data_IF_106869875498
#
_entry.id   IF_106869875498
#
_cell.length_a   1.000
_cell.length_b   1.000
_cell.length_c   1.000
_cell.angle_alpha   90.00
_cell.angle_beta   90.00
_cell.angle_gamma   90.00
#
_symmetry.space_group_name_H-M   'P 1'
#
loop_
_entity.id
_entity.type
_entity.pdbx_description
1 polymer ?
#
# COMPACT_ATOMS: atom_id res chain seq x y z
N UNK A 1 28.58 24.75 21.42
CA UNK A 1 28.85 24.79 19.59
C UNK A 1 29.23 23.75 19.00
N UNK A 2 27.84 22.77 18.20
CA UNK A 2 27.49 23.19 17.23
C UNK A 2 26.20 22.32 16.62
N UNK A 3 24.87 23.34 16.85
CA UNK A 3 23.50 23.18 16.50
C UNK A 3 23.85 22.92 14.73
N UNK A 4 23.89 21.56 14.93
CA UNK A 4 23.67 21.12 13.17
C UNK A 4 22.23 20.83 12.40
N UNK A 5 21.41 21.90 12.38
CA UNK A 5 20.36 21.78 12.00
C UNK A 5 20.36 21.88 10.47
N UNK A 6 20.43 20.83 9.94
CA UNK A 6 20.49 20.71 8.71
C UNK A 6 19.36 20.78 7.98
N UNK A 7 19.16 22.45 7.16
CA UNK A 7 17.89 22.79 6.31
C UNK A 7 17.47 22.05 5.54
N UNK A 8 16.73 21.12 5.28
CA UNK A 8 15.61 21.17 4.54
C UNK A 8 15.33 22.54 3.97
N UNK A 9 16.03 23.36 3.06
CA UNK A 9 15.43 24.22 2.22
C UNK A 9 14.25 24.34 1.47
N UNK A 10 13.25 24.71 1.49
CA UNK A 10 12.13 24.71 0.92
C UNK A 10 10.94 23.80 1.73
N UNK A 11 11.31 23.19 3.25
CA UNK A 11 10.46 23.10 4.05
C UNK A 11 9.42 24.13 3.90
N UNK A 12 8.22 23.58 3.57
CA UNK A 12 6.71 24.53 3.27
C UNK A 12 6.68 24.80 5.10
N UNK A 13 6.25 25.69 5.41
CA UNK A 13 5.80 26.57 6.60
C UNK A 13 5.23 25.47 8.02
N UNK A 14 5.65 25.34 8.92
CA UNK A 14 5.56 23.91 9.67
C UNK A 14 4.07 23.81 10.43
N UNK A 15 3.60 23.62 9.93
CA UNK A 15 1.87 23.81 10.17
C UNK A 15 1.46 23.55 11.89
N UNK A 16 1.65 21.88 11.96
CA UNK A 16 1.51 21.54 13.27
C UNK A 16 2.68 20.69 13.63
N UNK A 17 2.66 19.97 14.43
CA UNK A 17 3.77 18.86 15.30
C UNK A 17 2.59 18.22 16.17
N UNK A 18 2.60 16.56 15.84
CA UNK A 18 1.60 15.81 16.72
C UNK A 18 2.98 15.07 17.50
N UNK A 19 3.28 15.07 18.97
CA UNK A 19 4.65 14.52 19.39
C UNK A 19 3.99 13.04 20.08
N UNK A 20 4.34 11.86 19.21
CA UNK A 20 3.99 10.80 19.73
C UNK A 20 4.88 10.24 20.62
N UNK A 21 4.17 9.54 22.19
CA UNK A 21 5.15 9.76 23.32
C UNK A 21 6.12 7.94 23.04
N UNK A 22 6.84 7.69 23.46
CA UNK A 22 7.70 6.57 23.92
C UNK A 22 6.86 4.89 24.48
N UNK A 23 6.04 6.01 25.38
CA UNK A 23 5.75 5.19 26.47
C UNK A 23 4.06 4.70 26.49
N UNK A 24 3.90 3.31 25.57
CA UNK A 24 3.38 2.42 25.60
C UNK A 24 2.18 2.33 26.41
N UNK A 25 2.25 2.88 27.95
CA UNK A 25 1.68 2.72 28.82
C UNK A 25 0.31 4.01 28.76
N UNK A 26 0.73 5.55 28.11
CA UNK A 26 0.22 6.33 27.75
C UNK A 26 -1.25 6.50 26.72
N UNK A 27 -0.88 5.13 26.12
CA UNK A 27 -1.83 5.26 24.94
C UNK A 27 -2.76 3.05 25.66
N UNK A 28 -2.61 3.06 26.51
CA UNK A 28 -3.22 2.08 27.26
C UNK A 28 -5.02 2.42 27.35
N UNK A 29 -5.55 3.67 27.29
CA UNK A 29 -6.86 4.40 26.85
C UNK A 29 -7.93 2.97 26.30
N UNK A 30 -8.91 3.80 26.82
CA UNK A 30 -10.13 2.47 25.63
C UNK A 30 -9.85 2.22 24.37
N UNK A 31 -10.21 0.86 23.86
CA UNK A 31 -10.04 0.90 22.22
C UNK A 31 -11.03 1.79 21.65
N UNK A 32 -10.16 2.20 20.85
CA UNK A 32 -11.30 3.50 19.99
C UNK A 32 -12.20 2.40 18.67
N UNK A 33 -13.48 3.64 19.42
CA UNK A 33 -14.71 2.91 18.05
C UNK A 33 -13.74 2.62 16.88
N UNK A 34 -13.47 1.20 16.60
CA UNK A 34 -13.34 1.03 15.17
C UNK A 34 -14.63 0.44 14.77
N UNK A 35 -15.91 1.19 13.20
CA UNK A 35 -16.63 0.89 12.80
C UNK A 35 -16.47 -0.44 11.89
N UNK A 36 -17.29 -1.57 11.79
CA UNK A 36 -17.11 -2.73 10.77
C UNK A 36 -16.74 -2.36 9.17
N UNK A 37 -16.10 -3.02 9.20
CA UNK A 37 -15.22 -3.00 7.32
C UNK A 37 -16.10 -3.47 6.62
N UNK A 38 -16.46 -2.45 5.43
CA UNK A 38 -17.73 -3.21 4.56
C UNK A 38 -16.62 -2.95 3.00
N UNK A 39 -16.62 -4.31 2.34
CA UNK A 39 -16.71 -3.69 0.66
C UNK A 39 -17.53 -2.42 0.09
N UNK A 40 -16.99 -1.58 -0.18
CA UNK A 40 -17.60 -0.65 -1.28
C UNK A 40 -17.75 -0.95 -3.05
N UNK A 41 -16.41 -2.03 -2.67
CA UNK A 41 -16.13 -2.25 -4.08
C UNK A 41 -14.81 -2.86 -4.37
N UNK A 42 -14.17 -3.20 -6.13
CA UNK A 42 -13.03 -3.96 -5.78
C UNK A 42 -12.48 -3.37 -7.81
N UNK A 43 -11.44 -3.80 -8.39
CA UNK A 43 -10.88 -3.58 -9.34
C UNK A 43 -9.58 -4.63 -9.22
N UNK A 44 -9.37 -4.37 -10.46
CA UNK A 44 -8.10 -5.85 -10.71
C UNK A 44 -7.13 -4.69 -11.26
N UNK A 45 -5.81 -5.05 -11.14
CA UNK A 45 -4.86 -4.22 -12.13
C UNK A 45 -4.07 -5.38 -13.11
N UNK A 46 -4.27 -5.68 -14.43
CA UNK A 46 -3.72 -6.53 -15.55
C UNK A 46 -2.94 -6.07 -16.14
N UNK A 47 -1.61 -6.34 -15.78
CA UNK A 47 -0.14 -6.21 -16.74
C UNK A 47 -0.22 -4.03 -17.08
N UNK A 48 -0.70 -3.67 -15.76
CA UNK A 48 -0.75 -2.41 -15.42
C UNK A 48 -1.67 -1.33 -15.61
N UNK A 49 -3.02 -2.41 -16.64
CA UNK A 49 -3.76 -1.82 -16.58
C UNK A 49 -5.24 -2.12 -15.81
N UNK A 50 -6.00 -1.10 -15.83
CA UNK A 50 -7.05 -0.85 -14.67
C UNK A 50 -8.22 -1.71 -15.35
N UNK A 51 -8.97 -2.70 -14.47
CA UNK A 51 -10.33 -3.11 -14.92
C UNK A 51 -10.81 -3.04 -13.66
N UNK A 52 -12.16 -2.57 -13.90
CA UNK A 52 -13.28 -2.28 -12.81
C UNK A 52 -13.91 -3.66 -12.96
N UNK A 53 -13.13 -4.62 -12.19
CA UNK A 53 -13.62 -6.09 -12.13
C UNK A 53 -13.04 -6.89 -11.46
N UNK A 54 -13.41 -8.33 -11.01
CA UNK A 54 -12.31 -9.15 -9.88
C UNK A 54 -11.95 -10.37 -10.96
N UNK A 55 -11.48 -9.66 -12.19
CA UNK A 55 -11.04 -10.63 -12.83
C UNK A 55 -9.38 -11.10 -12.05
N UNK A 56 -8.53 -10.78 -11.73
CA UNK A 56 -7.78 -11.29 -10.94
C UNK A 56 -7.63 -11.59 -9.70
N UNK A 57 -8.94 -11.87 -9.31
CA UNK A 57 -9.48 -12.62 -7.91
C UNK A 57 -8.86 -14.07 -7.61
N UNK A 58 -8.52 -14.52 -6.44
CA UNK A 58 -7.77 -15.72 -6.29
C UNK A 58 -8.62 -16.45 -5.59
N UNK A 59 -8.59 -17.21 -5.03
CA UNK A 59 -9.49 -18.39 -3.83
C UNK A 59 -8.25 -19.05 -3.30
N UNK A 60 -8.32 -18.90 -1.91
CA UNK A 60 -7.95 -20.26 -1.26
C UNK A 60 -8.06 -21.26 -1.31
N UNK A 61 -7.44 -22.27 -1.59
CA UNK A 61 -7.08 -23.52 -1.77
C UNK A 61 -7.51 -24.63 -0.38
N UNK A 62 -8.66 -25.03 -0.48
CA UNK A 62 -9.04 -26.02 0.45
C UNK A 62 -9.60 -27.31 -0.18
N UNK A 63 -9.09 -28.58 0.67
CA UNK A 63 -7.53 -28.37 1.72
C UNK A 63 -6.46 -28.28 1.02
N UNK A 64 -5.72 -27.83 2.25
CA UNK A 64 -4.08 -26.86 1.33
C UNK A 64 -3.56 -28.00 1.01
N UNK A 65 -2.68 -28.32 0.11
CA UNK A 65 -1.73 -29.15 -0.48
C UNK A 65 -1.04 -29.80 0.01
N UNK A 66 -1.27 -30.57 0.57
CA UNK A 66 -0.88 -31.95 1.72
C UNK A 66 1.22 -32.15 1.49
N UNK A 67 1.58 -31.69 0.45
CA UNK A 67 2.98 -31.12 0.25
C UNK A 67 3.84 -30.84 1.42
N UNK A 68 4.61 -31.46 1.93
CA UNK A 68 5.44 -31.39 3.00
C UNK A 68 6.92 -30.55 2.67
N UNK A 69 7.07 -29.84 1.35
CA UNK A 69 8.29 -29.72 0.27
C UNK A 69 8.05 -28.73 -0.21
N UNK A 70 7.44 -27.45 -0.13
CA UNK A 70 7.42 -26.39 -1.38
C UNK A 70 8.89 -26.29 -1.45
N UNK A 71 9.36 -26.61 -2.66
CA UNK A 71 10.32 -25.49 -3.00
C UNK A 71 10.23 -24.25 -3.45
N UNK A 72 10.32 -23.35 -2.79
CA UNK A 72 10.05 -21.94 -3.19
C UNK A 72 10.77 -21.08 -4.20
N UNK A 73 12.08 -21.91 -4.60
CA UNK A 73 12.95 -21.39 -5.36
C UNK A 73 12.88 -21.79 -6.84
N UNK A 74 11.77 -22.55 -7.46
CA UNK A 74 11.30 -22.85 -8.73
C UNK A 74 10.83 -21.72 -9.60
N UNK A 75 11.76 -21.86 -10.20
CA UNK A 75 11.08 -20.63 -11.28
C UNK A 75 11.68 -18.96 -11.22
N UNK A 76 12.54 -19.22 -10.18
CA UNK A 76 13.23 -17.85 -9.53
C UNK A 76 14.31 -17.22 -11.20
N UNK A 77 14.62 -17.95 -11.57
CA UNK A 77 15.43 -17.52 -12.78
C UNK A 77 14.95 -16.54 -13.80
N UNK A 78 13.23 -17.37 -14.27
CA UNK A 78 12.56 -16.63 -15.11
C UNK A 78 11.85 -16.14 -14.65
N UNK A 79 11.31 -15.25 -13.00
CA UNK A 79 10.62 -14.22 -12.92
C UNK A 79 10.90 -13.32 -13.22
N UNK A 80 10.13 -12.52 -13.59
CA UNK A 80 10.72 -11.23 -14.02
C UNK A 80 10.30 -10.02 -12.73
N UNK A 81 11.24 -9.43 -12.34
CA UNK A 81 10.48 -8.52 -11.01
C UNK A 81 9.63 -7.04 -11.74
N UNK A 82 9.01 -7.29 -10.63
CA UNK A 82 7.69 -5.93 -10.88
C UNK A 82 8.39 -4.80 -10.40
N UNK A 83 8.78 -3.48 -11.06
CA UNK A 83 8.60 -2.37 -9.67
C UNK A 83 7.46 -1.87 -9.56
N UNK A 84 6.89 -1.72 -8.07
CA UNK A 84 5.95 -1.20 -7.42
C UNK A 84 6.58 0.30 -8.52
N UNK A 85 5.28 0.77 -9.31
CA UNK A 85 5.26 1.65 -10.24
C UNK A 85 4.16 2.61 -9.06
N UNK A 86 4.66 3.79 -8.86
CA UNK A 86 3.67 4.83 -7.99
C UNK A 86 2.36 4.82 -8.58
N UNK A 87 1.78 4.43 -9.47
CA UNK A 87 0.25 4.35 -10.25
C UNK A 87 -0.19 3.43 -9.20
N UNK A 88 0.02 2.62 -8.28
CA UNK A 88 -1.36 2.56 -7.68
C UNK A 88 -1.84 3.59 -6.71
N UNK A 89 -1.49 4.82 -6.27
CA UNK A 89 -2.52 5.17 -5.94
C UNK A 89 -3.20 5.87 -7.34
N UNK A 90 -3.07 6.32 -8.12
CA UNK A 90 -3.70 6.77 -9.47
C UNK A 90 -4.91 5.51 -9.76
N UNK A 91 -4.89 3.86 -9.49
CA UNK A 91 -5.60 3.67 -9.76
C UNK A 91 -6.83 3.30 -8.91
N UNK A 92 -6.63 3.49 -7.63
CA UNK A 92 -7.66 4.12 -6.50
C UNK A 92 -8.30 5.06 -6.98
N UNK A 93 -7.55 5.78 -7.11
CA UNK A 93 -8.26 7.80 -7.84
C UNK A 93 -8.98 7.27 -8.62
N UNK A 94 -8.69 6.72 -9.74
CA UNK A 94 -9.36 6.43 -11.07
C UNK A 94 -10.72 5.56 -10.70
N UNK A 95 -10.85 4.47 -9.36
CA UNK A 95 -11.71 3.66 -8.91
C UNK A 95 -12.88 4.92 -8.20
N UNK A 96 -12.48 5.42 -7.21
CA UNK A 96 -12.97 6.72 -6.54
C UNK A 96 -14.04 7.46 -7.58
N UNK A 97 -13.21 8.04 -8.75
CA UNK A 97 -13.68 8.98 -9.80
C UNK A 97 -14.82 7.87 -10.70
N UNK A 98 -14.95 7.13 -10.92
CA UNK A 98 -16.18 5.81 -11.70
C UNK A 98 -16.95 5.20 -10.60
N UNK A 99 -16.73 5.36 -9.29
CA UNK A 99 -17.77 4.76 -8.28
C UNK A 99 -17.87 6.34 -7.10
N UNK A 100 -17.77 7.02 -7.46
CA UNK A 100 -18.09 8.36 -6.34
C UNK A 100 -19.57 8.53 -5.33
N UNK A 101 -20.85 7.41 -6.33
CA UNK A 101 -22.07 7.94 -5.45
C UNK A 101 -22.42 6.57 -4.68
N UNK A 102 -20.98 5.86 -4.47
CA UNK A 102 -20.90 4.67 -3.11
C UNK A 102 -20.20 5.19 -2.36
N UNK A 103 -19.44 6.39 -2.44
CA UNK A 103 -18.65 6.97 -1.11
C UNK A 103 -19.74 7.36 -0.38
N UNK A 104 -20.48 8.59 -1.10
CA UNK A 104 -21.22 9.36 -0.50
C UNK A 104 -22.44 8.55 -0.06
N UNK A 105 -22.86 8.36 1.08
CA UNK A 105 -24.22 7.69 1.62
C UNK A 105 -24.99 8.85 1.15
N UNK A 106 -26.28 8.63 0.19
CA UNK A 106 -27.39 9.56 0.02
C UNK A 106 -27.99 10.33 1.32
N UNK A 107 -28.11 11.67 1.34
CA UNK A 107 -28.35 12.64 2.83
C UNK A 107 -29.69 11.61 2.93
N UNK A 108 -30.01 11.47 4.29
CA UNK A 108 -31.10 10.32 4.81
C UNK A 108 -32.17 11.65 5.14
N UNK A 109 -33.24 10.96 4.37
CA UNK A 109 -34.49 11.80 4.35
C UNK A 109 -34.59 12.54 5.66
N UNK A 110 -34.62 12.18 6.80
CA UNK A 110 -35.03 12.25 8.14
C UNK A 110 -34.35 13.94 8.36
N UNK A 111 -33.78 14.47 7.56
CA UNK A 111 -32.87 15.87 8.19
C UNK A 111 -33.82 17.01 7.28
N UNK A 112 -34.81 17.11 7.03
CA UNK A 112 -35.80 18.60 6.61
C UNK A 112 -35.56 19.53 7.79
N UNK A 113 -34.33 19.63 8.23
CA UNK A 113 -33.58 21.10 9.18
C UNK A 113 -33.03 21.78 8.24
N UNK A 114 -33.61 23.06 7.58
CA UNK A 114 -32.87 24.69 6.97
C UNK A 114 -31.42 24.99 8.46
N UNK A 115 -30.40 24.27 8.52
CA UNK A 115 -29.99 24.81 9.26
C UNK A 115 -28.80 25.59 8.80
N UNK A 116 -28.64 26.93 9.04
CA UNK A 116 -28.52 28.21 8.65
C UNK A 116 -26.93 28.19 9.07
N UNK A 117 -25.88 27.54 9.86
CA UNK A 117 -24.68 27.73 10.39
C UNK A 117 -23.69 27.01 9.28
N UNK A 118 -22.56 27.75 8.99
CA UNK A 118 -21.42 27.15 8.87
C UNK A 118 -20.70 26.54 9.13
N UNK A 119 -21.26 25.90 10.59
CA UNK A 119 -20.55 24.63 11.84
C UNK A 119 -21.54 23.69 11.82
N UNK A 120 -22.82 23.37 11.11
CA UNK A 120 -23.55 22.30 11.09
C UNK A 120 -23.07 21.17 9.53
N UNK A 121 -22.20 22.16 8.65
CA UNK A 121 -21.23 21.57 7.73
C UNK A 121 -20.40 20.69 8.56
N UNK A 122 -20.43 19.96 9.65
CA UNK A 122 -18.97 19.17 9.96
C UNK A 122 -18.93 18.04 8.89
N UNK A 123 -18.49 18.12 7.85
CA UNK A 123 -18.54 17.34 6.58
C UNK A 123 -17.33 16.39 6.92
N UNK A 124 -18.30 14.96 7.35
CA UNK A 124 -17.14 13.95 7.11
C UNK A 124 -16.38 13.64 6.43
N UNK A 125 -15.15 14.01 6.68
CA UNK A 125 -14.38 14.46 5.86
C UNK A 125 -13.50 12.75 5.73
N UNK A 126 -13.54 12.45 4.04
CA UNK A 126 -13.35 10.94 3.72
C UNK A 126 -12.14 10.74 3.69
N UNK A 127 -10.97 10.11 4.30
CA UNK A 127 -9.64 9.78 4.07
C UNK A 127 -9.55 9.11 3.06
N UNK A 128 -8.65 8.85 2.15
CA UNK A 128 -8.62 7.69 0.98
C UNK A 128 -6.97 7.91 0.47
N UNK A 129 -6.90 6.61 0.96
CA UNK A 129 -5.32 6.43 1.01
C UNK A 129 -5.34 4.62 0.91
N UNK A 130 -3.74 4.44 0.74
CA UNK A 130 -3.56 2.94 0.77
C UNK A 130 -3.48 2.22 1.57
N UNK A 131 -3.98 1.02 2.04
CA UNK A 131 -3.95 0.06 2.91
C UNK A 131 -2.52 0.33 4.42
N UNK A 132 -1.01 0.16 3.29
CA UNK A 132 -0.44 0.50 3.54
C UNK A 132 0.30 1.84 4.84
N UNK A 133 -0.62 3.13 4.15
CA UNK A 133 -0.32 3.83 5.12
C UNK A 133 -1.09 3.94 6.29
N UNK A 134 -1.97 3.60 6.58
CA UNK A 134 -3.09 3.05 8.09
C UNK A 134 -1.97 2.74 8.64
N UNK A 135 -1.71 1.09 8.29
CA UNK A 135 -0.50 0.58 8.80
C UNK A 135 0.51 0.94 9.47
N UNK A 136 1.47 1.89 8.37
CA UNK A 136 2.65 2.83 8.99
C UNK A 136 2.18 3.88 9.90
N UNK A 137 1.09 4.13 10.29
CA UNK A 137 0.38 5.61 11.35
C UNK A 137 0.15 4.44 12.66
N UNK A 138 -0.70 2.86 12.51
CA UNK A 138 -1.16 2.31 13.63
C UNK A 138 0.34 1.86 14.26
N UNK A 139 1.21 1.68 13.30
CA UNK A 139 2.41 1.02 14.04
C UNK A 139 3.70 1.62 14.28
N UNK A 140 3.21 3.35 13.49
CA UNK A 140 4.45 4.22 14.34
C UNK A 140 4.93 4.02 15.77
N UNK A 141 4.01 3.94 16.61
CA UNK A 141 4.62 3.78 18.50
C UNK A 141 5.44 2.74 18.33
N UNK A 142 5.55 1.73 17.54
CA UNK A 142 6.29 0.45 17.77
C UNK A 142 7.58 0.38 17.14
N UNK A 143 7.78 1.16 16.04
CA UNK A 143 8.98 1.19 14.90
C UNK A 143 9.67 2.18 15.29
N UNK A 144 10.96 2.01 16.09
CA UNK A 144 11.65 2.96 16.41
C UNK A 144 12.65 4.09 15.30
N UNK A 145 12.57 2.37 13.93
CA UNK A 145 14.04 2.53 13.10
C UNK A 145 13.51 2.73 12.21
N UNK A 146 12.28 3.10 11.50
CA UNK A 146 11.92 3.95 10.45
C UNK A 146 11.18 4.67 10.09
N UNK A 147 11.87 5.48 9.73
CA UNK A 147 11.92 7.14 9.44
C UNK A 147 10.48 7.18 7.93
N UNK A 148 9.24 7.73 7.70
CA UNK A 148 8.25 7.60 7.03
C UNK A 148 7.91 8.92 6.67
N UNK A 149 8.01 9.08 4.84
CA UNK A 149 7.10 10.33 4.50
C UNK A 149 6.06 10.50 4.48
N UNK A 150 5.08 11.03 4.00
CA UNK A 150 3.49 10.89 3.82
C UNK A 150 3.13 12.07 3.21
N UNK A 151 2.40 12.21 1.74
CA UNK A 151 2.26 13.40 1.66
C UNK A 151 0.50 13.57 1.68
N UNK A 152 0.09 14.86 1.85
CA UNK A 152 -1.36 15.20 2.25
C UNK A 152 -2.08 15.74 1.48
N UNK A 153 -3.04 15.50 0.86
CA UNK A 153 -3.89 16.75 0.01
C UNK A 153 -5.37 16.58 0.31
N UNK A 154 -6.03 18.04 0.45
CA UNK A 154 -7.67 17.81 0.48
C UNK A 154 -7.72 18.59 -0.35
N UNK A 155 -8.80 17.74 -1.10
CA UNK A 155 -9.89 18.15 -2.10
C UNK A 155 -11.53 18.06 -1.59
N UNK A 156 -12.15 19.16 -1.64
CA UNK A 156 -13.20 19.19 -0.77
C UNK A 156 -13.49 18.42 0.21
N UNK A 157 -14.28 17.18 0.39
CA UNK A 157 -14.36 16.75 1.21
C UNK A 157 -13.58 15.08 1.68
N UNK A 158 -12.56 15.37 0.72
CA UNK A 158 -11.89 14.47 0.65
C UNK A 158 -10.37 14.94 1.39
N UNK A 159 -9.47 13.40 1.72
CA UNK A 159 -7.86 13.84 2.11
C UNK A 159 -7.41 12.92 1.66
N UNK A 160 -6.77 12.81 0.67
CA UNK A 160 -5.91 12.03 -0.25
C UNK A 160 -4.09 11.61 0.96
N UNK A 161 -3.78 10.70 1.04
CA UNK A 161 -2.75 10.35 1.83
C UNK A 161 -2.12 9.73 0.73
N UNK A 162 -1.07 9.47 0.46
CA UNK A 162 0.11 8.75 0.00
C UNK A 162 1.16 8.67 0.52
N UNK A 163 2.12 7.75 0.47
CA UNK A 163 3.43 7.43 0.81
C UNK A 163 3.99 8.38 0.32
N UNK A 164 5.28 8.66 0.73
CA UNK A 164 6.61 9.41 -0.34
C UNK A 164 7.67 8.83 -0.08
N UNK A 165 8.05 8.32 -0.75
CA UNK A 165 9.98 7.57 -1.16
C UNK A 165 10.66 8.24 -0.05
N UNK A 166 10.67 8.39 1.29
CA UNK A 166 11.86 9.24 1.97
C UNK A 166 13.07 8.80 1.87
N UNK A 167 14.09 9.35 0.37
CA UNK A 167 15.26 9.14 0.47
C UNK A 167 16.25 9.62 2.05
N UNK A 168 16.31 8.57 2.68
CA UNK A 168 16.95 8.72 4.20
C UNK A 168 18.42 9.15 3.47
N UNK A 169 18.40 10.56 4.41
CA UNK A 169 19.92 11.31 4.48
C UNK A 169 20.91 10.58 5.02
N UNK A 170 22.11 9.97 4.22
CA UNK A 170 22.74 8.37 4.85
C UNK A 170 22.22 7.72 4.42
N UNK A 171 21.23 7.03 4.19
CA UNK A 171 21.63 5.48 4.00
C UNK A 171 22.60 5.37 2.90
N UNK A 172 23.64 4.65 3.25
CA UNK A 172 24.75 4.12 2.73
C UNK A 172 24.72 3.63 1.10
N UNK A 173 25.20 4.44 0.16
CA UNK A 173 24.98 4.33 -1.13
C UNK A 173 25.44 2.68 -1.48
N UNK A 174 25.58 1.80 -0.62
CA UNK A 174 25.50 0.66 -0.71
C UNK A 174 24.32 -0.14 -1.47
N UNK A 175 23.57 0.00 -0.72
CA UNK A 175 22.03 0.15 -1.34
C UNK A 175 21.33 0.13 -3.03
N UNK A 176 22.20 1.02 -3.46
CA UNK A 176 21.72 0.91 -5.51
C UNK A 176 22.56 -0.69 -5.68
N UNK A 177 22.36 -1.62 -5.08
CA UNK A 177 22.88 -3.03 -5.58
C UNK A 177 21.32 -3.69 -5.35
N UNK A 178 20.51 -4.33 -6.29
CA UNK A 178 19.67 -5.30 -6.13
C UNK A 178 20.04 -6.28 -5.78
N UNK A 179 19.58 -6.45 -3.74
CA UNK A 179 20.09 -7.44 -2.90
C UNK A 179 19.20 -8.38 -3.11
N UNK A 180 19.97 -9.58 -3.81
CA UNK A 180 19.61 -10.57 -4.50
C UNK A 180 19.05 -11.80 -3.56
N UNK A 181 19.01 -11.58 -2.29
CA UNK A 181 18.24 -12.12 -0.89
C UNK A 181 16.99 -11.74 -0.84
N UNK A 182 16.95 -10.18 -1.07
CA UNK A 182 15.70 -9.46 -0.37
C UNK A 182 14.64 -9.79 -1.99
N UNK A 183 15.18 -9.79 -3.51
CA UNK A 183 14.29 -10.26 -4.29
C UNK A 183 13.43 -11.51 -4.45
N UNK A 184 14.83 -12.80 -3.87
CA UNK A 184 14.36 -14.26 -3.80
C UNK A 184 13.50 -14.08 -2.54
N UNK A 185 13.30 -13.41 -1.34
CA UNK A 185 12.64 -13.55 -0.46
C UNK A 185 11.38 -13.06 -0.83
N UNK A 186 11.02 -11.96 -1.67
CA UNK A 186 10.14 -11.95 -2.09
C UNK A 186 9.45 -12.36 -3.29
N UNK A 187 10.24 -12.86 -3.95
CA UNK A 187 9.47 -13.91 -5.08
C UNK A 187 9.06 -15.01 -4.24
N UNK A 188 9.49 -15.99 -3.15
CA UNK A 188 8.81 -16.49 -2.27
C UNK A 188 7.58 -16.46 -1.55
N UNK A 189 7.48 -15.47 -1.35
CA UNK A 189 6.02 -14.98 -1.37
C UNK A 189 5.18 -14.90 -2.23
N UNK A 190 5.32 -14.41 -3.11
CA UNK A 190 4.39 -14.76 -4.28
C UNK A 190 4.25 -16.23 -4.74
N UNK A 191 5.47 -16.78 -4.90
CA UNK A 191 5.34 -18.30 -5.02
C UNK A 191 3.89 -18.99 -4.05
N UNK A 192 4.59 -18.65 -3.09
CA UNK A 192 3.76 -19.15 -1.49
C UNK A 192 1.82 -18.46 -2.03
N UNK A 193 1.73 -17.45 -2.48
CA UNK A 193 0.70 -16.92 -2.84
C UNK A 193 0.04 -17.93 -3.72
N UNK A 194 1.21 -18.36 -5.09
CA UNK A 194 0.19 -18.91 -6.09
C UNK A 194 -0.07 -20.41 -5.47
N UNK A 195 0.96 -21.02 -4.86
CA UNK A 195 0.77 -22.65 -3.87
C UNK A 195 -0.35 -22.11 -3.57
N UNK A 196 -0.97 -21.43 -2.53
CA UNK A 196 -1.79 -21.67 -1.72
C UNK A 196 -3.75 -21.31 -2.91
N UNK A 197 -3.50 -21.03 -3.92
CA UNK A 197 -4.67 -20.29 -4.07
C UNK A 197 -5.16 -20.90 -5.56
N UNK A 198 -5.54 -20.62 -6.17
CA UNK A 198 -6.41 -20.97 -7.37
C UNK A 198 -7.42 -19.75 -8.02
N UNK A 199 -7.65 -19.81 -9.43
CA UNK A 199 -8.15 -18.88 -10.05
C UNK A 199 -9.90 -19.58 -10.21
N UNK A 200 -9.88 -20.71 -9.75
CA UNK A 200 -11.25 -21.27 -9.80
C UNK A 200 -12.07 -21.28 -8.62
N UNK A 201 -13.49 -21.27 -8.30
CA UNK A 201 -13.92 -21.36 -7.18
C UNK A 201 -14.00 -22.43 -6.58
N UNK A 202 -13.96 -23.67 -6.82
CA UNK A 202 -13.43 -24.84 -6.26
C UNK A 202 -13.02 -26.12 -7.57
N UNK A 203 -12.76 -27.00 -6.98
CA UNK A 203 -12.14 -28.10 -8.03
C UNK A 203 -11.62 -28.58 -9.13
N UNK A 204 -11.53 -27.41 -9.80
CA UNK A 204 -10.47 -27.30 -10.84
C UNK A 204 -9.42 -27.54 -11.40
N UNK A 205 -8.50 -28.53 -11.12
CA UNK A 205 -7.32 -28.31 -11.16
C UNK A 205 -6.45 -27.72 -12.64
N UNK A 206 -7.08 -26.30 -12.88
CA UNK A 206 -5.87 -25.41 -13.84
C UNK A 206 -3.99 -25.46 -13.44
N UNK A 207 -3.88 -26.31 -14.58
CA UNK A 207 -2.17 -25.88 -15.12
C UNK A 207 -1.80 -24.77 -14.49
N UNK A 208 -0.33 -24.97 -13.69
CA UNK A 208 0.36 -24.01 -13.04
C UNK A 208 0.83 -23.36 -14.17
N UNK A 209 0.71 -21.90 -14.50
CA UNK A 209 1.54 -20.85 -15.20
C UNK A 209 2.76 -20.54 -14.40
N UNK A 210 3.50 -20.44 -14.61
CA UNK A 210 4.78 -19.89 -13.81
C UNK A 210 4.63 -19.04 -13.09
N UNK A 211 5.54 -18.59 -12.18
CA UNK A 211 5.28 -17.44 -11.49
C UNK A 211 5.92 -16.04 -12.44
N UNK A 212 5.42 -15.17 -13.22
CA UNK A 212 5.65 -14.39 -14.34
C UNK A 212 6.61 -13.19 -13.38
N UNK A 213 5.53 -12.65 -13.08
CA UNK A 213 6.11 -11.17 -11.98
C UNK A 213 5.85 -11.22 -10.62
N UNK A 214 6.28 -10.27 -10.17
CA UNK A 214 6.83 -10.14 -8.20
C UNK A 214 6.89 -8.65 -8.36
N UNK A 215 6.77 -8.06 -6.97
CA UNK A 215 6.57 -7.00 -6.55
C UNK A 215 7.78 -6.64 -6.18
N UNK A 216 8.38 -5.67 -6.33
CA UNK A 216 9.80 -4.99 -5.55
C UNK A 216 9.26 -3.72 -5.31
N UNK A 217 10.18 -2.77 -4.48
CA UNK A 217 9.45 -1.55 -3.96
C UNK A 217 10.55 -0.53 -5.01
N UNK A 218 9.78 0.53 -4.46
CA UNK A 218 10.53 1.72 -5.63
C UNK A 218 11.43 2.09 -4.73
N UNK A 219 12.47 2.38 -5.71
CA UNK A 219 13.75 2.98 -5.01
C UNK A 219 15.34 2.01 -5.44
N UNK A 220 14.66 0.82 -6.09
CA UNK A 220 15.93 -0.28 -6.62
C UNK A 220 16.48 0.07 -8.21
N UNK A 221 17.26 0.61 -8.54
CA UNK A 221 18.05 0.09 -9.76
C UNK A 221 17.50 1.20 -10.95
N UNK A 222 18.51 1.76 -11.51
CA UNK A 222 18.79 2.26 -12.50
C UNK A 222 19.12 0.85 -13.91
N UNK A 223 18.79 1.28 -14.91
CA UNK A 223 19.33 0.39 -15.81
C UNK A 223 20.63 -0.13 -15.77
N UNK A 224 21.48 -1.51 -16.04
CA UNK A 224 22.34 -1.69 -16.25
C UNK A 224 22.34 -2.75 -17.57
N UNK A 225 22.72 -2.20 -18.79
CA UNK A 225 22.52 -3.19 -19.70
C UNK A 225 24.22 -3.78 -20.07
N UNK A 226 24.19 -4.82 -20.12
CA UNK A 226 25.38 -5.55 -20.24
C UNK A 226 26.20 -5.38 -21.45
N UNK A 227 27.31 -4.91 -20.94
CA UNK A 227 28.26 -5.06 -22.54
C UNK A 227 28.79 -6.01 -22.68
N UNK A 228 29.07 -7.00 -23.91
CA UNK A 228 29.67 -7.85 -24.53
C UNK A 228 30.89 -8.30 -24.08
N UNK A 229 31.68 -8.87 -22.87
CA UNK A 229 33.36 -9.03 -23.17
C UNK A 229 33.45 -9.76 -23.93
N UNK A 230 34.81 -8.90 -24.86
CA UNK A 230 36.07 -9.73 -25.81
C UNK A 230 36.76 -10.75 -24.66
#
# INVERSE_FOLDING_TARGET
MNDGALAVEDAGEKVAVLTVSDELSEHDGPIPDYGEVSEIGHFSVKDDEYVDSAVLRRYLRVPFPESRKWNLNKGYGNALPRMFDSGSSSHLLHWVRLHKDKLVSPPSPDLERPSTSLEDRSSRTVFLCGRFVLKTLMCTPFFEKQAWLLGACRYRDFLFIYHLDAEPEGADSSEGRPDWRRDRVRYWGAKFARIMTSTARTGDFVPRAPVTRFHLQSGMAKQTTPEPRK
#
